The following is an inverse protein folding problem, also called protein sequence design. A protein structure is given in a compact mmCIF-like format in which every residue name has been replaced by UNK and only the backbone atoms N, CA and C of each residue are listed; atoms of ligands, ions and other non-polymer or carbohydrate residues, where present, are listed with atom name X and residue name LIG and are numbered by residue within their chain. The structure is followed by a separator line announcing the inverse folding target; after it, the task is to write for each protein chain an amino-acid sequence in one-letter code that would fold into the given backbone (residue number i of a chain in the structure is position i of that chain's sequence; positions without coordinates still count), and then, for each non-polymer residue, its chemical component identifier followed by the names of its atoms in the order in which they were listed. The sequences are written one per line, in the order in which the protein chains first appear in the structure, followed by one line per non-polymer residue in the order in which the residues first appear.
data_IF_441156394670
#
_entry.id   IF_441156394670
#
_cell.length_a   1.000
_cell.length_b   1.000
_cell.length_c   1.000
_cell.angle_alpha   90.00
_cell.angle_beta   90.00
_cell.angle_gamma   90.00
#
_symmetry.space_group_name_H-M   'P 1'
#
loop_
_entity.id
_entity.type
_entity.pdbx_description
1 polymer ?
#
# COMPACT_ATOMS: atom_id res chain seq x y z
N UNK A 1 -22.46 -17.87 29.49
CA UNK A 1 -21.37 -18.96 29.74
C UNK A 1 -21.40 -20.02 28.54
N UNK A 2 -23.19 -20.51 27.60
CA UNK A 2 -23.04 -21.34 26.52
C UNK A 2 -22.20 -20.30 25.40
N UNK A 3 -22.31 -19.06 25.07
CA UNK A 3 -21.66 -18.81 24.03
C UNK A 3 -20.16 -18.66 23.87
N UNK A 4 -19.43 -18.54 25.17
CA UNK A 4 -18.02 -18.57 25.39
C UNK A 4 -17.74 -20.20 25.12
N UNK A 5 -18.55 -21.07 25.82
CA UNK A 5 -18.35 -22.44 25.06
C UNK A 5 -18.34 -23.25 23.70
N UNK A 6 -19.27 -22.81 23.14
CA UNK A 6 -19.21 -22.68 21.50
C UNK A 6 -17.79 -22.16 20.93
N UNK A 7 -17.73 -20.78 21.55
CA UNK A 7 -16.88 -20.25 20.86
C UNK A 7 -15.25 -21.07 20.57
N UNK A 8 -14.91 -21.40 21.71
CA UNK A 8 -14.10 -21.86 22.33
C UNK A 8 -13.88 -23.81 21.63
N UNK A 9 -14.86 -24.66 21.29
CA UNK A 9 -15.06 -25.62 20.52
C UNK A 9 -14.51 -25.19 19.27
N UNK A 10 -15.76 -24.16 18.37
CA UNK A 10 -15.24 -24.01 17.17
C UNK A 10 -13.94 -23.55 17.09
N UNK A 11 -13.33 -22.44 17.82
CA UNK A 11 -11.85 -22.91 17.74
C UNK A 11 -11.09 -23.91 17.73
N UNK A 12 -11.41 -24.43 18.38
CA UNK A 12 -10.56 -25.96 18.62
C UNK A 12 -10.99 -26.88 17.46
N UNK A 13 -12.05 -26.75 17.20
CA UNK A 13 -12.55 -27.77 15.46
C UNK A 13 -11.75 -27.19 14.38
N UNK A 14 -11.50 -26.26 13.83
CA UNK A 14 -11.19 -25.03 12.63
C UNK A 14 -9.66 -24.72 13.07
N UNK A 15 -9.30 -25.39 13.23
CA UNK A 15 -7.51 -24.76 13.79
C UNK A 15 -6.88 -24.51 12.18
N UNK A 16 -7.45 -25.13 11.35
CA UNK A 16 -6.91 -24.97 9.96
C UNK A 16 -7.10 -24.33 8.96
N UNK A 17 -8.10 -23.24 9.86
CA UNK A 17 -8.68 -21.89 9.23
C UNK A 17 -7.88 -20.83 10.18
N UNK A 18 -8.65 -21.08 11.56
CA UNK A 18 -7.54 -20.14 12.70
C UNK A 18 -6.02 -19.98 12.83
N UNK A 19 -5.22 -21.03 12.75
CA UNK A 19 -3.95 -20.35 12.60
C UNK A 19 -3.52 -19.70 11.73
N UNK A 20 -3.74 -20.09 10.39
CA UNK A 20 -3.29 -19.26 9.01
C UNK A 20 -3.48 -17.94 9.52
N UNK A 21 -4.86 -17.62 9.85
CA UNK A 21 -5.29 -15.98 9.75
C UNK A 21 -4.28 -15.59 11.09
N UNK A 22 -4.37 -16.17 12.14
CA UNK A 22 -3.39 -15.35 13.20
C UNK A 22 -2.34 -15.28 12.94
N UNK A 23 -1.75 -16.23 11.83
CA UNK A 23 -0.09 -16.00 11.91
C UNK A 23 0.09 -14.69 10.62
N UNK A 24 -0.89 -15.21 9.50
CA UNK A 24 -0.48 -13.78 8.64
C UNK A 24 -0.75 -12.68 9.38
N UNK A 25 -1.61 -12.69 10.38
CA UNK A 25 -2.51 -11.05 10.71
C UNK A 25 -1.23 -10.73 11.45
N UNK A 26 -0.87 -11.29 12.26
CA UNK A 26 -0.26 -11.23 13.29
C UNK A 26 1.60 -10.52 12.14
N UNK A 27 1.99 -11.12 11.32
CA UNK A 27 3.01 -10.52 10.64
C UNK A 27 2.94 -9.39 9.89
N UNK A 28 1.68 -8.65 9.15
CA UNK A 28 0.96 -7.64 9.50
C UNK A 28 1.34 -7.02 9.87
N UNK A 29 0.72 -7.09 11.19
CA UNK A 29 0.72 -6.12 12.38
C UNK A 29 2.68 -5.82 12.73
N UNK A 30 3.41 -6.86 12.67
CA UNK A 30 5.15 -6.96 13.02
C UNK A 30 5.41 -5.96 11.97
N UNK A 31 5.26 -6.22 10.34
CA UNK A 31 5.61 -5.69 9.48
C UNK A 31 5.74 -3.62 9.26
N UNK A 32 3.95 -3.41 9.60
CA UNK A 32 3.22 -2.00 10.01
C UNK A 32 4.18 -1.33 11.52
N UNK A 33 4.46 -2.38 12.60
CA UNK A 33 4.81 -1.61 13.57
C UNK A 33 6.86 -1.63 13.25
N UNK A 34 7.06 -2.32 12.63
CA UNK A 34 8.44 -2.13 12.21
C UNK A 34 8.93 -0.68 11.34
N UNK A 35 8.12 -0.22 10.54
CA UNK A 35 8.08 0.69 9.37
C UNK A 35 7.49 1.92 10.78
N UNK A 36 6.70 2.01 11.36
CA UNK A 36 6.64 3.08 12.04
C UNK A 36 7.69 3.17 13.37
N UNK A 37 7.70 2.42 14.16
CA UNK A 37 9.05 2.11 14.83
C UNK A 37 10.60 3.07 14.16
N UNK A 38 10.66 2.90 12.58
CA UNK A 38 11.78 3.65 12.03
C UNK A 38 11.48 4.91 11.99
N UNK A 39 10.33 5.03 11.33
CA UNK A 39 9.66 6.57 11.56
C UNK A 39 9.74 7.38 12.76
N UNK A 40 9.50 7.09 13.73
CA UNK A 40 9.15 7.39 14.91
C UNK A 40 10.90 7.54 16.03
N UNK A 41 12.02 7.09 15.29
CA UNK A 41 13.16 6.73 16.16
C UNK A 41 13.93 8.17 16.43
N UNK A 42 14.32 8.64 17.26
CA UNK A 42 14.68 9.88 18.07
C UNK A 42 16.18 10.24 17.67
N UNK A 43 16.72 8.47 17.45
CA UNK A 43 18.08 8.57 17.00
C UNK A 43 18.47 8.80 14.98
N UNK A 44 17.25 8.51 14.48
CA UNK A 44 16.94 8.52 12.73
C UNK A 44 17.15 10.18 12.88
N UNK A 45 16.45 10.75 13.40
CA UNK A 45 16.08 12.15 13.25
C UNK A 45 17.33 12.95 13.40
N UNK A 46 18.44 12.70 14.14
CA UNK A 46 19.82 13.49 14.46
C UNK A 46 20.14 13.95 12.77
N UNK A 47 20.30 12.93 12.06
CA UNK A 47 21.15 12.69 10.73
C UNK A 47 20.83 13.37 9.54
N UNK A 48 21.75 14.22 9.14
CA UNK A 48 21.96 15.27 7.81
C UNK A 48 20.60 15.14 7.40
N UNK A 49 20.89 13.88 6.95
CA UNK A 49 19.29 13.12 5.61
C UNK A 49 18.28 12.72 6.69
N UNK A 50 17.79 13.13 7.56
CA UNK A 50 16.75 12.24 8.27
C UNK A 50 15.39 13.03 7.68
N UNK A 51 14.99 14.01 7.45
CA UNK A 51 13.93 14.34 6.66
C UNK A 51 13.75 13.84 5.42
N UNK A 52 14.67 13.87 4.89
CA UNK A 52 14.24 12.73 3.13
C UNK A 52 14.02 11.70 3.64
N UNK A 53 15.01 11.07 4.69
CA UNK A 53 14.83 9.36 4.82
C UNK A 53 12.82 8.97 5.46
N UNK A 54 12.84 10.08 6.86
CA UNK A 54 11.49 10.08 7.22
C UNK A 54 10.44 10.47 6.18
N UNK A 55 10.68 11.26 5.08
CA UNK A 55 9.74 11.57 4.10
C UNK A 55 9.37 10.07 3.42
N UNK A 56 10.32 9.67 2.87
CA UNK A 56 10.59 8.62 2.13
C UNK A 56 9.78 7.13 2.96
N UNK A 57 9.79 7.31 4.34
CA UNK A 57 9.58 6.29 5.00
C UNK A 57 8.13 6.56 5.09
N UNK A 58 7.33 7.25 4.99
CA UNK A 58 6.02 7.57 5.48
C UNK A 58 5.24 7.42 4.53
N UNK A 59 6.06 7.69 3.10
CA UNK A 59 5.37 7.19 1.93
C UNK A 59 5.05 6.03 1.74
N UNK A 60 6.30 5.19 1.94
CA UNK A 60 6.66 3.72 1.96
C UNK A 60 5.49 3.08 3.14
N UNK A 61 5.08 3.94 4.35
CA UNK A 61 4.02 3.06 5.23
C UNK A 61 2.39 3.40 4.69
N UNK A 62 2.11 4.53 4.18
CA UNK A 62 1.33 4.79 3.07
C UNK A 62 0.53 3.75 2.55
N UNK A 63 1.79 3.29 1.33
CA UNK A 63 1.50 2.50 0.86
C UNK A 63 1.54 0.72 1.03
N UNK A 64 2.22 0.29 2.36
CA UNK A 64 2.37 -0.57 3.00
C UNK A 64 0.69 -0.65 3.81
N UNK A 65 0.18 0.98 4.34
CA UNK A 65 -0.72 -0.02 4.95
C UNK A 65 -2.18 -0.12 4.07
N UNK A 66 -2.07 0.52 2.81
CA UNK A 66 -2.97 0.36 1.91
C UNK A 66 -2.77 -1.18 1.46
N UNK A 67 -1.63 -2.32 0.75
CA UNK A 67 -1.59 -3.91 1.03
C UNK A 67 -2.52 -4.37 2.17
N UNK A 68 -1.74 -3.96 3.94
CA UNK A 68 -2.45 -4.70 4.75
C UNK A 68 -4.10 -4.54 4.97
N UNK A 69 -5.07 -3.13 4.48
CA UNK A 69 -6.17 -3.20 4.18
C UNK A 69 -6.49 -4.09 3.61
N UNK A 70 -6.16 -4.35 2.14
CA UNK A 70 -6.49 -4.94 1.36
C UNK A 70 -6.49 -6.77 1.28
N UNK A 71 -5.34 -6.66 1.82
CA UNK A 71 -5.41 -8.06 2.45
C UNK A 71 -5.87 -9.11 3.91
N UNK A 72 -5.81 -8.04 4.73
CA UNK A 72 -6.46 -8.16 5.74
C UNK A 72 -8.06 -8.62 5.72
N UNK A 73 -8.57 -7.51 5.08
CA UNK A 73 -10.23 -7.87 4.05
C UNK A 73 -10.19 -8.61 3.59
N UNK A 74 -9.49 -9.50 2.67
CA UNK A 74 -9.31 -10.86 2.21
C UNK A 74 -9.46 -12.05 2.82
N UNK A 75 -8.60 -11.42 4.05
CA UNK A 75 -8.38 -13.00 4.90
C UNK A 75 -9.67 -13.10 5.48
N UNK A 76 -10.24 -11.77 6.05
CA UNK A 76 -11.54 -12.16 6.82
C UNK A 76 -12.55 -12.40 6.02
N UNK A 77 -12.99 -11.80 5.06
CA UNK A 77 -13.57 -12.56 3.96
C UNK A 77 -13.30 -14.38 4.05
N UNK A 78 -12.59 -14.71 3.62
CA UNK A 78 -12.07 -16.66 4.05
C UNK A 78 -12.51 -16.64 5.16
N UNK A 79 -12.32 -16.29 6.26
CA UNK A 79 -13.01 -16.92 7.72
C UNK A 79 -14.18 -16.68 7.66
N UNK A 80 -14.91 -15.77 7.49
CA UNK A 80 -16.32 -15.19 7.21
C UNK A 80 -17.00 -16.18 6.73
N UNK A 81 -16.88 -16.41 5.39
CA UNK A 81 -17.62 -17.55 4.56
C UNK A 81 -17.36 -19.11 4.69
N UNK A 82 -16.00 -19.17 5.48
CA UNK A 82 -15.82 -20.59 5.87
C UNK A 82 -16.80 -21.06 7.11
N UNK A 83 -16.86 -20.25 8.42
CA UNK A 83 -17.55 -19.37 9.43
C UNK A 83 -18.91 -19.95 9.49
N UNK A 84 -19.63 -19.00 8.14
CA UNK A 84 -20.62 -19.24 8.22
C UNK A 84 -21.54 -20.42 7.62
N UNK A 85 -20.76 -21.83 7.57
CA UNK A 85 -21.30 -23.06 7.43
C UNK A 85 -21.78 -23.36 8.90
N UNK A 86 -21.15 -23.15 9.81
CA UNK A 86 -21.25 -23.49 10.75
C UNK A 86 -22.70 -22.62 12.10
N UNK A 87 -22.50 -21.21 11.35
CA UNK A 87 -23.42 -20.68 11.90
C UNK A 87 -25.03 -20.87 11.02
N UNK A 88 -24.61 -21.64 10.10
CA UNK A 88 -26.15 -21.60 9.39
C UNK A 88 -26.61 -23.13 10.02
N UNK A 89 -25.58 -24.13 10.73
CA UNK A 89 -26.10 -25.07 11.94
C UNK A 89 -26.76 -24.55 12.86
N UNK A 90 -26.37 -23.56 13.26
CA UNK A 90 -25.95 -22.91 14.71
C UNK A 90 -28.03 -22.43 14.75
N UNK A 91 -28.17 -21.66 13.53
CA UNK A 91 -29.11 -20.75 13.28
C UNK A 91 -30.63 -22.16 12.86
N UNK A 92 -30.33 -23.37 12.23
CA UNK A 92 -31.00 -24.25 12.32
C UNK A 92 -31.73 -25.23 13.32
N UNK A 93 -30.54 -25.45 14.74
CA UNK A 93 -31.05 -25.43 15.74
C UNK A 93 -31.50 -25.11 16.84
N UNK A 94 -31.81 -23.54 16.41
CA UNK A 94 -32.71 -22.83 17.03
C UNK A 94 -31.84 -21.28 17.58
N UNK A 95 -30.69 -21.04 17.23
CA UNK A 95 -30.35 -20.05 18.11
C UNK A 95 -30.49 -18.92 17.33
N UNK A 96 -30.83 -17.89 18.19
CA UNK A 96 -31.31 -16.40 17.85
C UNK A 96 -30.20 -15.68 17.34
N UNK A 97 -30.43 -14.75 16.26
CA UNK A 97 -29.59 -13.64 15.34
C UNK A 97 -29.04 -13.03 16.38
N UNK A 98 -29.46 -12.91 17.72
CA UNK A 98 -28.08 -11.97 18.81
C UNK A 98 -27.11 -12.45 18.81
N UNK A 99 -27.95 -14.39 19.46
CA UNK A 99 -26.83 -14.82 20.36
C UNK A 99 -25.84 -15.65 18.93
N UNK A 100 -26.12 -15.47 17.59
CA UNK A 100 -25.21 -15.69 16.52
C UNK A 100 -24.36 -14.34 16.30
N UNK A 101 -24.52 -13.24 16.91
CA UNK A 101 -23.78 -12.48 16.75
C UNK A 101 -22.78 -12.10 17.25
N UNK A 102 -23.19 -12.20 18.73
CA UNK A 102 -22.23 -12.22 20.42
C UNK A 102 -21.44 -13.77 20.13
N UNK A 103 -21.64 -14.74 19.49
CA UNK A 103 -20.95 -15.78 18.74
C UNK A 103 -19.66 -15.45 18.34
N UNK A 104 -19.90 -14.69 17.00
CA UNK A 104 -19.15 -14.03 15.99
C UNK A 104 -17.95 -13.26 16.59
N UNK A 105 -18.91 -12.10 17.15
CA UNK A 105 -18.07 -11.00 18.06
C UNK A 105 -17.31 -11.55 18.79
N UNK A 106 -17.37 -11.98 19.88
CA UNK A 106 -16.40 -13.31 20.58
C UNK A 106 -15.22 -13.97 20.04
N UNK A 107 -15.35 -14.57 19.25
CA UNK A 107 -14.51 -15.27 18.57
C UNK A 107 -13.37 -14.25 17.72
N UNK A 108 -14.05 -13.28 16.83
CA UNK A 108 -13.12 -12.03 16.21
C UNK A 108 -12.01 -11.59 17.42
N UNK A 109 -12.84 -11.02 18.48
CA UNK A 109 -12.48 -10.25 19.44
C UNK A 109 -10.92 -11.27 19.84
N UNK A 110 -10.92 -12.38 20.19
CA UNK A 110 -10.43 -13.23 20.28
C UNK A 110 -9.19 -13.63 19.16
N UNK A 111 -9.30 -13.97 18.34
CA UNK A 111 -8.45 -14.09 16.96
C UNK A 111 -7.79 -12.98 16.90
N UNK A 112 -8.41 -11.48 16.87
CA UNK A 112 -7.64 -10.56 16.48
C UNK A 112 -7.12 -9.63 17.35
N UNK A 113 -7.41 -9.96 19.56
CA UNK A 113 -6.51 -9.71 20.27
C UNK A 113 -5.01 -10.85 20.05
N UNK A 114 -5.46 -11.77 20.18
CA UNK A 114 -4.03 -12.72 20.15
C UNK A 114 -3.45 -12.74 18.87
N UNK A 115 -3.57 -11.99 17.41
CA UNK A 115 -3.22 -12.08 16.32
C UNK A 115 -2.40 -10.38 16.82
N UNK A 116 -3.15 -9.34 17.60
CA UNK A 116 -2.14 -8.12 17.61
C UNK A 116 -0.60 -8.75 19.04
N UNK A 117 -1.19 -9.09 19.53
CA UNK A 117 -0.36 -9.60 20.94
C UNK A 117 0.87 -10.27 20.23
N UNK A 118 0.62 -11.21 19.12
CA UNK A 118 1.47 -11.93 18.30
C UNK A 118 2.57 -11.46 17.90
N UNK A 119 1.54 -10.44 16.95
CA UNK A 119 2.27 -9.58 16.09
C UNK A 119 3.13 -8.56 16.18
N UNK A 120 2.56 -7.79 17.34
CA UNK A 120 3.74 -6.92 18.22
C UNK A 120 4.86 -7.84 18.88
N UNK A 121 4.76 -8.95 19.36
CA UNK A 121 5.80 -9.48 19.69
C UNK A 121 6.87 -9.77 18.56
N UNK A 122 6.19 -9.90 17.41
CA UNK A 122 7.29 -10.78 15.89
C UNK A 122 7.80 -9.06 15.71
N UNK A 123 6.99 -7.79 15.71
CA UNK A 123 7.71 -6.79 15.59
C UNK A 123 9.16 -6.14 16.42
N UNK A 124 8.44 -6.10 17.85
CA UNK A 124 9.84 -6.32 18.98
C UNK A 124 11.02 -7.33 18.86
N UNK A 125 10.66 -8.25 18.18
CA UNK A 125 12.20 -9.16 18.17
C UNK A 125 12.75 -9.23 16.76
N UNK A 126 12.02 -8.89 15.49
CA UNK A 126 12.56 -8.31 14.37
C UNK A 126 13.11 -7.22 14.31
N UNK A 127 12.63 -6.46 15.37
CA UNK A 127 12.97 -4.63 14.39
C UNK A 127 14.34 -4.57 14.69
N UNK A 128 15.44 -4.88 15.83
CA UNK A 128 16.49 -5.34 15.43
C UNK A 128 17.46 -5.24 14.27
N UNK A 129 16.84 -6.71 13.37
CA UNK A 129 17.31 -7.49 12.88
C UNK A 129 17.17 -6.30 11.51
N UNK A 130 15.84 -5.77 11.14
CA UNK A 130 15.75 -4.28 9.85
C UNK A 130 16.54 -3.49 10.07
N UNK A 131 16.66 -2.75 11.33
CA UNK A 131 17.16 -1.64 11.71
C UNK A 131 18.88 -2.11 11.65
N UNK A 132 19.27 -2.95 11.85
CA UNK A 132 20.46 -3.05 11.64
C UNK A 132 21.24 -3.33 9.81
N UNK A 133 20.53 -4.45 9.05
CA UNK A 133 20.26 -4.09 7.56
C UNK A 133 19.89 -2.88 7.34
N UNK A 134 19.42 -1.66 7.46
CA UNK A 134 18.97 -0.84 7.38
C UNK A 134 20.01 0.72 7.70
N UNK A 135 20.82 0.48 8.74
CA UNK A 135 22.25 0.53 8.84
C UNK A 135 23.12 0.70 7.55
N UNK A 136 23.57 -0.89 7.88
CA UNK A 136 24.12 -0.90 6.51
C UNK A 136 24.27 -0.93 5.58
N UNK A 137 22.94 -1.19 4.86
CA UNK A 137 22.55 -0.48 3.81
C UNK A 137 22.66 1.28 3.30
N UNK A 138 22.63 1.87 4.31
CA UNK A 138 22.82 3.41 4.17
C UNK A 138 23.98 3.48 5.14
N UNK A 139 24.86 2.93 5.16
CA UNK A 139 26.49 3.19 5.76
C UNK A 139 26.61 4.47 6.68
N UNK A 140 25.76 3.96 7.57
CA UNK A 140 25.67 4.99 8.49
C UNK A 140 26.54 4.70 10.01
N UNK A 141 27.60 5.71 10.91
CA UNK A 141 27.85 4.88 11.87
C UNK A 141 26.99 4.85 13.03
N UNK A 142 27.22 3.67 13.58
CA UNK A 142 26.44 3.05 14.69
C UNK A 142 25.65 4.17 15.64
N UNK A 143 24.44 3.83 15.11
CA UNK A 143 23.42 4.59 16.03
C UNK A 143 22.79 4.09 16.80
N UNK A 144 22.58 4.53 18.16
CA UNK A 144 22.15 3.85 19.32
C UNK A 144 20.50 4.07 19.23
N UNK A 145 19.66 2.71 19.07
CA UNK A 145 18.27 2.56 18.91
C UNK A 145 18.12 1.73 20.01
N UNK A 146 16.66 2.87 20.22
CA UNK A 146 15.54 2.88 21.01
C UNK A 146 14.57 1.57 20.09
N UNK A 147 14.66 0.19 21.00
CA UNK A 147 14.39 -0.84 20.59
C UNK A 147 12.39 -0.60 20.61
N UNK A 148 12.40 0.15 21.56
CA UNK A 148 11.07 0.01 21.86
C UNK A 148 10.47 1.91 21.38
N UNK A 149 9.42 2.18 20.73
CA UNK A 149 8.83 3.36 21.24
C UNK A 149 7.10 3.45 21.30
N UNK A 150 6.56 4.28 21.71
CA UNK A 150 5.55 4.26 22.21
C UNK A 150 4.50 4.82 21.74
N UNK A 151 5.09 6.08 20.78
CA UNK A 151 4.23 6.36 19.32
C UNK A 151 3.94 5.49 18.40
N UNK A 152 4.92 4.72 18.03
CA UNK A 152 4.69 3.40 17.00
C UNK A 152 3.82 1.96 17.76
N UNK A 153 4.00 1.84 18.84
CA UNK A 153 3.05 0.94 19.18
C UNK A 153 1.59 1.68 19.65
N UNK A 154 1.57 2.62 19.83
CA UNK A 154 0.11 3.54 20.01
C UNK A 154 -0.53 3.91 18.42
N UNK A 155 0.14 3.83 17.75
CA UNK A 155 -0.06 4.36 16.12
C UNK A 155 -0.90 2.85 15.38
N UNK A 156 0.22 1.97 15.42
CA UNK A 156 0.04 0.59 15.53
C UNK A 156 -1.53 -0.26 15.84
N UNK A 157 -1.64 -0.15 17.31
CA UNK A 157 -2.68 -0.06 17.94
C UNK A 157 -3.79 0.76 17.63
N UNK A 158 -3.52 1.85 17.07
CA UNK A 158 -5.06 2.58 16.49
C UNK A 158 -5.17 1.96 15.02
N UNK A 159 -4.25 2.02 14.44
CA UNK A 159 -4.71 1.65 12.70
C UNK A 159 -5.20 0.45 13.30
N UNK A 160 -4.91 -0.95 13.28
CA UNK A 160 -5.26 -2.02 13.51
C UNK A 160 -7.12 -2.11 14.34
N UNK A 161 -7.15 -1.42 15.60
CA UNK A 161 -8.36 -0.68 16.02
C UNK A 161 -9.31 -0.66 14.83
N UNK A 162 -8.59 0.31 14.03
CA UNK A 162 -9.87 0.87 12.80
C UNK A 162 -9.86 -0.16 11.90
N UNK A 163 -9.09 -1.00 11.68
CA UNK A 163 -9.31 -2.21 10.63
C UNK A 163 -10.32 -3.61 11.37
N UNK A 164 -10.09 -3.21 12.63
CA UNK A 164 -10.83 -4.17 13.34
C UNK A 164 -12.68 -3.91 13.65
N UNK A 165 -12.91 -2.17 13.39
CA UNK A 165 -14.59 -2.13 13.48
C UNK A 165 -14.80 -2.36 12.63
N UNK A 166 -14.16 -2.16 10.93
CA UNK A 166 -14.05 -2.50 10.08
C UNK A 166 -15.11 -3.75 9.97
N UNK A 167 -14.15 -4.78 9.93
CA UNK A 167 -14.89 -6.18 10.01
C UNK A 167 -15.84 -6.72 10.89
N UNK A 168 -16.48 -5.95 11.66
CA UNK A 168 -17.39 -6.00 13.05
C UNK A 168 -18.61 -5.27 11.84
N UNK A 169 -18.29 -4.20 11.53
CA UNK A 169 -19.39 -3.78 10.20
C UNK A 169 -19.17 -4.60 9.51
N UNK A 170 -18.33 -5.37 8.68
CA UNK A 170 -18.35 -6.50 7.32
C UNK A 170 -19.76 -7.49 8.26
N UNK A 171 -18.64 -7.87 8.90
CA UNK A 171 -19.69 -9.25 9.60
C UNK A 171 -20.64 -9.07 10.39
N UNK A 172 -21.54 -7.72 11.13
CA UNK A 172 -22.75 -7.64 11.23
C UNK A 172 -23.96 -7.59 9.95
N UNK A 173 -23.36 -6.78 8.60
CA UNK A 173 -24.14 -6.72 7.73
C UNK A 173 -24.40 -7.99 6.87
N UNK A 174 -23.60 -8.76 6.99
CA UNK A 174 -23.62 -10.20 6.34
C UNK A 174 -24.70 -11.04 7.27
N UNK A 175 -24.48 -11.33 8.85
CA UNK A 175 -25.11 -11.49 9.66
C UNK A 175 -26.38 -11.36 9.45
N UNK A 176 -26.65 -9.60 9.43
CA UNK A 176 -28.23 -9.61 9.65
C UNK A 176 -28.94 -9.88 7.96
N UNK A 177 -28.51 -9.56 6.76
CA UNK A 177 -28.71 -10.25 5.95
C UNK A 177 -29.03 -11.80 5.55
N UNK A 178 -28.64 -12.70 6.42
CA UNK A 178 -28.38 -14.04 6.32
C UNK A 178 -29.87 -14.62 6.36
N UNK A 179 -30.64 -15.65 5.50
CA UNK A 179 -31.72 -16.17 6.40
C UNK A 179 -31.54 -17.68 6.29
N UNK A 180 -31.58 -18.81 7.86
CA UNK A 180 -31.26 -19.75 7.87
C UNK A 180 -31.00 -20.73 7.37
N UNK A 181 -32.34 -20.90 6.07
CA UNK A 181 -32.24 -21.86 5.10
C UNK A 181 -31.17 -21.44 3.53
N UNK A 182 -30.97 -19.64 3.25
CA UNK A 182 -30.65 -20.06 2.54
C UNK A 182 -28.75 -20.04 3.06
N UNK A 183 -28.50 -20.15 4.12
CA UNK A 183 -27.13 -20.42 4.24
C UNK A 183 -26.80 -22.23 4.44
N UNK A 184 -27.70 -23.27 4.72
CA UNK A 184 -27.52 -24.19 3.89
C UNK A 184 -27.44 -24.41 2.52
N UNK A 185 -28.05 -24.20 2.08
CA UNK A 185 -28.71 -23.75 0.33
C UNK A 185 -27.83 -23.29 -0.45
N UNK A 186 -26.71 -22.31 0.19
CA UNK A 186 -25.86 -20.90 -0.82
C UNK A 186 -25.08 -22.47 -1.26
N UNK A 187 -24.24 -23.74 -1.22
CA UNK A 187 -23.52 -24.42 -1.71
C UNK A 187 -24.02 -25.45 -2.67
N UNK A 188 -25.83 -25.17 -2.69
CA UNK A 188 -26.95 -26.32 -3.36
C UNK A 188 -27.53 -25.36 -4.84
N UNK A 189 -27.86 -24.32 -4.37
CA UNK A 189 -28.54 -23.04 -5.11
C UNK A 189 -27.24 -22.19 -5.19
N UNK A 190 -26.83 -22.86 -6.65
CA UNK A 190 -26.17 -21.72 -7.60
C UNK A 190 -26.17 -20.57 -7.35
N UNK A 191 -25.58 -19.37 -6.57
CA UNK A 191 -25.66 -18.44 -7.01
C UNK A 191 -26.71 -17.53 -8.05
N UNK A 192 -27.61 -17.39 -7.91
CA UNK A 192 -28.67 -16.66 -8.87
C UNK A 192 -27.90 -16.16 -10.01
N UNK A 193 -27.80 -16.04 -11.34
CA UNK A 193 -27.77 -14.98 -12.28
C UNK A 193 -28.30 -13.42 -11.71
N UNK A 194 -27.76 -12.57 -11.76
CA UNK A 194 -28.32 -11.38 -11.48
C UNK A 194 -29.32 -11.19 -12.60
N UNK A 195 -30.38 -11.06 -12.27
CA UNK A 195 -31.50 -10.42 -12.82
C UNK A 195 -31.67 -9.08 -13.51
N UNK A 196 -30.67 -8.82 -13.44
CA UNK A 196 -30.25 -7.06 -13.81
C UNK A 196 -28.97 -6.93 -14.42
N UNK A 197 -29.07 -7.84 -15.93
CA UNK A 197 -27.92 -7.30 -16.72
C UNK A 197 -27.07 -5.58 -17.08
N UNK A 198 -27.53 -5.12 -16.82
CA UNK A 198 -27.87 -3.72 -16.98
C UNK A 198 -26.88 -2.86 -15.95
N UNK A 199 -27.26 -2.98 -14.85
CA UNK A 199 -26.13 -2.70 -13.86
C UNK A 199 -24.94 -3.57 -13.29
N UNK A 200 -25.17 -4.96 -13.63
CA UNK A 200 -23.66 -5.34 -14.12
C UNK A 200 -23.16 -5.14 -14.52
N UNK A 201 -23.59 -4.95 -16.20
CA UNK A 201 -22.72 -4.21 -17.10
C UNK A 201 -22.31 -2.74 -17.23
N UNK A 202 -22.71 -1.77 -16.17
CA UNK A 202 -22.37 -0.09 -15.68
C UNK A 202 -20.91 -0.05 -15.06
N UNK A 203 -21.01 -1.23 -14.32
CA UNK A 203 -20.63 -1.31 -13.17
C UNK A 203 -18.77 -1.91 -13.94
N UNK A 204 -19.16 -2.76 -14.51
CA UNK A 204 -18.03 -3.82 -15.21
C UNK A 204 -16.80 -2.34 -15.82
N UNK A 205 -18.29 -2.03 -16.69
CA UNK A 205 -17.40 -0.86 -17.78
C UNK A 205 -16.73 0.36 -16.94
N UNK A 206 -17.58 0.72 -15.63
CA UNK A 206 -17.17 2.04 -14.92
C UNK A 206 -15.68 1.19 -14.34
N UNK A 207 -15.86 -0.12 -14.19
CA UNK A 207 -14.50 -0.99 -13.65
C UNK A 207 -13.48 -0.99 -14.37
N UNK A 208 -13.19 -1.22 -15.74
CA UNK A 208 -12.67 -0.76 -16.62
C UNK A 208 -11.83 0.87 -16.78
N UNK A 209 -12.86 1.40 -16.84
CA UNK A 209 -12.66 2.92 -17.31
C UNK A 209 -11.92 3.29 -15.94
N UNK A 210 -11.67 2.76 -14.77
CA UNK A 210 -11.47 3.40 -13.76
C UNK A 210 -9.77 2.57 -13.25
N UNK A 211 -9.60 1.50 -14.26
CA UNK A 211 -8.11 1.06 -14.24
C UNK A 211 -7.60 1.21 -15.22
N UNK A 212 -7.82 2.17 -16.63
CA UNK A 212 -7.27 2.80 -17.74
C UNK A 212 -7.06 3.61 -16.79
N UNK A 213 -7.89 4.33 -16.74
CA UNK A 213 -7.15 6.01 -16.11
C UNK A 213 -6.45 5.89 -14.94
N UNK A 214 -6.47 5.03 -14.03
CA UNK A 214 -4.78 4.71 -13.07
C UNK A 214 -3.78 4.26 -13.40
N UNK A 215 -3.81 3.80 -14.79
CA UNK A 215 -2.93 3.20 -15.62
C UNK A 215 -2.20 4.43 -16.41
N UNK A 216 -3.54 5.79 -16.95
CA UNK A 216 -3.01 6.93 -17.77
C UNK A 216 -2.32 7.98 -17.04
N UNK A 217 -2.79 7.92 -15.39
CA UNK A 217 -2.19 8.90 -14.79
C UNK A 217 -1.09 8.18 -14.04
N UNK A 218 -0.87 7.40 -13.63
CA UNK A 218 0.70 6.87 -13.71
C UNK A 218 1.89 6.93 -14.56
N UNK A 219 1.35 6.94 -16.44
CA UNK A 219 2.47 7.15 -17.02
C UNK A 219 2.43 8.56 -17.45
N UNK A 220 1.24 9.43 -17.49
CA UNK A 220 1.25 10.79 -17.34
C UNK A 220 1.94 11.76 -16.86
N UNK A 221 2.34 11.05 -15.10
CA UNK A 221 2.59 11.78 -14.36
C UNK A 221 4.49 12.21 -14.70
N UNK A 222 4.57 13.85 -14.79
CA UNK A 222 5.80 14.00 -14.88
C UNK A 222 6.73 13.98 -13.64
N UNK A 223 7.65 13.80 -13.03
CA UNK A 223 8.03 14.55 -12.25
C UNK A 223 8.55 16.17 -11.69
N UNK A 224 6.95 15.97 -11.15
CA UNK A 224 6.69 17.00 -10.01
C UNK A 224 6.51 17.38 -8.97
N UNK A 225 6.25 17.72 -7.82
CA UNK A 225 5.84 18.27 -6.60
C UNK A 225 4.24 17.46 -6.39
N UNK A 226 3.56 17.80 -7.36
CA UNK A 226 2.67 16.97 -7.44
C UNK A 226 2.59 15.18 -7.70
N UNK A 227 3.39 15.00 -8.21
CA UNK A 227 3.43 13.88 -8.90
C UNK A 227 3.22 12.72 -7.56
N UNK A 228 3.38 13.13 -6.48
CA UNK A 228 3.58 12.26 -5.11
C UNK A 228 2.22 11.52 -5.06
N UNK A 229 1.24 12.77 -4.98
CA UNK A 229 -0.19 12.77 -4.53
C UNK A 229 -1.20 12.56 -5.67
N UNK A 230 -0.40 12.25 -6.78
CA UNK A 230 -1.50 11.61 -8.28
C UNK A 230 -0.75 10.35 -8.39
N UNK A 231 0.46 9.89 -7.69
CA UNK A 231 0.86 8.58 -7.68
C UNK A 231 0.24 7.61 -6.62
N UNK A 232 -0.36 8.32 -5.13
CA UNK A 232 -1.14 7.69 -4.54
C UNK A 232 -2.42 7.52 -5.07
N UNK A 233 -2.99 8.34 -5.40
CA UNK A 233 -4.69 8.22 -6.52
C UNK A 233 -4.80 7.28 -7.60
N UNK A 234 -3.50 7.39 -8.22
CA UNK A 234 -3.13 6.32 -9.22
C UNK A 234 -3.32 4.73 -8.35
N UNK A 235 -2.66 4.53 -7.33
CA UNK A 235 -2.85 3.26 -6.64
C UNK A 235 -3.99 2.88 -6.16
N UNK A 236 -4.61 3.83 -5.63
CA UNK A 236 -5.89 3.81 -5.08
C UNK A 236 -7.45 3.32 -6.26
N UNK A 237 -7.05 3.97 -7.60
CA UNK A 237 -7.64 3.83 -8.31
C UNK A 237 -7.32 2.31 -9.12
N UNK A 238 -5.89 2.14 -9.15
CA UNK A 238 -5.45 0.39 -9.51
C UNK A 238 -6.31 -0.72 -8.91
N UNK A 239 -6.34 -0.66 -7.39
CA UNK A 239 -6.89 -1.23 -6.38
C UNK A 239 -7.93 -1.65 -6.43
N UNK A 240 -9.09 -0.63 -6.86
CA UNK A 240 -10.74 -0.07 -6.82
C UNK A 240 -10.89 -0.71 -8.13
N UNK A 241 -10.00 -0.47 -9.22
CA UNK A 241 -10.36 -0.87 -10.47
C UNK A 241 -10.57 -2.28 -10.59
N UNK A 242 -8.98 -2.80 -10.10
CA UNK A 242 -9.00 -4.45 -9.88
C UNK A 242 -10.06 -5.46 -9.36
N UNK A 243 -10.55 -4.94 -8.39
CA UNK A 243 -11.80 -5.58 -7.86
C UNK A 243 -13.14 -5.39 -8.64
N UNK A 244 -12.76 -4.12 -8.91
CA UNK A 244 -14.02 -4.25 -9.95
C UNK A 244 -14.11 -4.93 -11.36
N UNK A 245 -13.11 -5.31 -12.10
CA UNK A 245 -12.45 -5.89 -13.41
C UNK A 245 -13.09 -6.99 -12.80
N UNK A 246 -12.53 -7.84 -11.30
CA UNK A 246 -12.62 -9.28 -11.13
C UNK A 246 -13.94 -9.64 -10.75
N UNK A 247 -14.57 -8.99 -10.15
CA UNK A 247 -16.11 -9.12 -9.65
C UNK A 247 -16.90 -8.50 -10.70
N UNK A 248 -17.17 -7.39 -11.35
CA UNK A 248 -17.95 -7.34 -12.44
C UNK A 248 -17.66 -7.22 -13.91
N UNK A 249 -16.71 -6.92 -14.57
CA UNK A 249 -16.37 -6.97 -15.24
C UNK A 249 -15.91 -8.11 -16.37
N UNK A 250 -15.39 -9.07 -15.53
CA UNK A 250 -14.34 -10.35 -15.79
C UNK A 250 -16.57 -10.85 -16.08
N UNK A 251 -17.55 -11.08 -14.90
CA UNK A 251 -18.80 -11.33 -15.07
C UNK A 251 -19.57 -10.71 -16.40
N UNK A 252 -19.11 -9.67 -16.74
CA UNK A 252 -19.82 -8.96 -17.99
C UNK A 252 -19.18 -9.53 -19.49
N UNK A 253 -18.37 -10.13 -19.06
CA UNK A 253 -17.33 -10.61 -20.48
C UNK A 253 -17.94 -11.69 -20.39
N UNK A 254 -17.69 -13.24 -20.00
CA UNK A 254 -18.66 -13.95 -20.05
C UNK A 254 -20.15 -13.81 -20.19
N UNK A 255 -20.89 -12.99 -19.75
CA UNK A 255 -22.20 -12.99 -20.06
C UNK A 255 -22.15 -12.22 -21.55
N UNK A 256 -21.69 -11.91 -22.12
CA UNK A 256 -21.57 -11.17 -23.22
C UNK A 256 -21.18 -12.53 -24.51
N UNK A 257 -20.13 -13.17 -23.72
CA UNK A 257 -19.86 -14.60 -24.70
C UNK A 257 -21.47 -15.51 -24.50
N UNK A 258 -22.24 -15.46 -23.80
CA UNK A 258 -23.27 -16.37 -23.45
C UNK A 258 -24.41 -15.84 -24.16
N UNK A 259 -24.50 -14.55 -24.46
CA UNK A 259 -25.35 -13.98 -25.52
C UNK A 259 -25.43 -13.93 -27.12
N UNK A 260 -23.85 -14.30 -27.41
CA UNK A 260 -23.14 -14.58 -28.47
C UNK A 260 -23.72 -16.43 -29.05
N UNK A 261 -24.98 -16.47 -29.98
CA UNK A 261 -25.55 -17.66 -30.49
C UNK A 261 -24.52 -18.29 -30.55
N UNK A 262 -23.79 -18.15 -31.99
CA UNK A 262 -22.92 -18.96 -32.51
C UNK A 262 -21.84 -19.65 -31.59
N UNK A 263 -20.99 -18.67 -30.63
CA UNK A 263 -19.96 -18.93 -29.95
C UNK A 263 -20.60 -20.15 -28.66
N UNK A 264 -21.86 -19.62 -28.29
CA UNK A 264 -22.19 -20.09 -26.97
C UNK A 264 -22.76 -21.43 -26.87
N UNK A 265 -23.64 -21.61 -27.88
CA UNK A 265 -24.47 -23.19 -28.53
C UNK A 265 -23.11 -24.56 -29.21
N UNK A 266 -22.27 -23.84 -28.65
CA UNK A 266 -20.87 -24.93 -29.23
C UNK A 266 -21.17 -26.08 -27.86
N UNK A 267 -20.85 -27.59 -28.63
CA UNK A 267 -20.82 -28.19 -27.28
C UNK A 267 -19.57 -28.24 -26.26
N UNK A 268 -18.22 -27.40 -26.88
CA UNK A 268 -17.56 -27.52 -26.17
C UNK A 268 -17.24 -26.49 -25.08
N UNK A 269 -17.80 -24.94 -25.65
CA UNK A 269 -18.28 -23.58 -25.02
C UNK A 269 -19.23 -23.75 -23.87
N UNK A 270 -20.51 -24.13 -24.65
CA UNK A 270 -21.52 -23.85 -23.33
C UNK A 270 -21.28 -24.48 -21.81
N UNK A 271 -20.64 -25.50 -21.62
CA UNK A 271 -20.66 -26.11 -20.08
C UNK A 271 -19.32 -25.18 -19.83
N UNK A 272 -17.92 -25.18 -20.54
CA UNK A 272 -16.83 -23.90 -19.97
C UNK A 272 -17.48 -22.80 -19.32
N UNK A 273 -17.96 -21.76 -20.32
CA UNK A 273 -18.28 -20.38 -20.30
C UNK A 273 -19.71 -20.05 -19.09
N UNK A 274 -20.18 -21.67 -18.66
CA UNK A 274 -21.72 -21.44 -17.44
C UNK A 274 -20.68 -22.00 -16.60
N UNK A 275 -19.76 -22.66 -16.22
CA UNK A 275 -18.79 -22.86 -15.38
C UNK A 275 -17.84 -22.06 -14.63
N UNK A 276 -17.14 -21.32 -15.71
CA UNK A 276 -16.40 -20.32 -15.46
C UNK A 276 -17.11 -19.08 -14.78
N UNK A 277 -18.58 -18.68 -15.80
CA UNK A 277 -19.35 -17.19 -14.91
C UNK A 277 -19.42 -17.69 -13.51
N UNK A 278 -19.80 -19.04 -12.89
CA UNK A 278 -20.10 -19.65 -11.21
C UNK A 278 -18.84 -19.39 -10.87
N UNK A 279 -17.82 -20.05 -11.32
CA UNK A 279 -16.39 -20.14 -10.59
C UNK A 279 -16.05 -18.60 -10.24
N UNK A 280 -16.21 -17.64 -11.10
CA UNK A 280 -15.89 -15.83 -11.49
C UNK A 280 -16.54 -15.43 -10.34
N UNK A 281 -17.71 -15.48 -10.27
CA UNK A 281 -18.72 -14.91 -9.00
C UNK A 281 -18.50 -15.20 -7.95
N UNK A 282 -18.46 -16.83 -7.54
CA UNK A 282 -18.14 -17.07 -5.89
C UNK A 282 -16.69 -17.21 -5.76
N UNK A 283 -15.45 -16.81 -6.66
CA UNK A 283 -13.93 -16.68 -6.26
C UNK A 283 -13.61 -14.94 -6.55
N UNK A 284 -14.09 -14.31 -7.58
CA UNK A 284 -13.74 -13.47 -7.85
C UNK A 284 -13.00 -12.57 -7.16
N UNK A 285 -13.41 -11.96 -5.98
CA UNK A 285 -12.51 -11.11 -4.88
C UNK A 285 -11.54 -11.92 -4.57
N UNK A 286 -11.36 -13.45 -4.38
CA UNK A 286 -10.10 -13.69 -4.35
C UNK A 286 -9.32 -13.24 -5.03
N UNK A 287 -9.17 -13.88 -6.74
CA UNK A 287 -8.58 -13.59 -7.81
C UNK A 287 -8.17 -12.09 -8.34
N UNK A 288 -9.10 -11.32 -7.38
CA UNK A 288 -8.09 -10.15 -7.22
C UNK A 288 -7.26 -9.58 -6.10
N UNK A 289 -7.12 -10.50 -5.26
CA UNK A 289 -7.19 -10.16 -4.14
C UNK A 289 -5.19 -10.46 -4.13
N UNK A 290 -5.33 -11.95 -5.08
CA UNK A 290 -4.09 -12.34 -5.54
C UNK A 290 -3.05 -12.22 -6.80
N UNK A 291 -4.26 -11.41 -7.58
CA UNK A 291 -3.61 -10.31 -8.77
C UNK A 291 -2.74 -9.50 -7.68
N UNK A 292 -3.40 -8.36 -7.30
CA UNK A 292 -2.99 -7.65 -6.18
C UNK A 292 -1.38 -7.35 -5.61
N UNK A 293 -1.46 -8.79 -4.85
CA UNK A 293 -0.65 -9.46 -4.21
C UNK A 293 0.75 -9.34 -4.73
N UNK A 294 0.32 -10.07 -6.24
CA UNK A 294 1.36 -10.77 -7.16
C UNK A 294 1.78 -9.14 -7.56
N UNK A 295 1.08 -8.35 -8.17
CA UNK A 295 1.53 -7.48 -8.71
C UNK A 295 1.94 -6.32 -7.41
N UNK A 296 2.12 -6.31 -6.64
CA UNK A 296 2.77 -5.31 -5.71
C UNK A 296 3.81 -5.82 -4.92
N UNK A 297 4.36 -7.70 -5.17
CA UNK A 297 5.16 -7.89 -4.78
C UNK A 297 6.42 -7.81 -6.12
N UNK A 298 5.98 -7.59 -7.32
CA UNK A 298 6.62 -7.45 -8.48
C UNK A 298 6.99 -6.15 -8.71
N UNK A 299 6.50 -5.22 -8.54
CA UNK A 299 6.26 -3.56 -8.36
C UNK A 299 7.61 -3.41 -7.06
N UNK A 300 7.31 -3.72 -6.11
CA UNK A 300 8.37 -3.74 -4.90
C UNK A 300 9.68 -4.11 -5.81
N UNK A 301 9.50 -5.25 -6.49
CA UNK A 301 11.25 -6.10 -7.07
C UNK A 301 11.69 -5.05 -7.73
N UNK A 302 10.56 -5.04 -8.78
CA UNK A 302 11.19 -4.12 -10.18
C UNK A 302 11.64 -2.52 -9.43
N UNK A 303 10.96 -2.19 -8.43
CA UNK A 303 11.51 -0.90 -8.14
C UNK A 303 12.41 -0.67 -7.39
N UNK A 304 12.59 -1.69 -6.81
CA UNK A 304 14.08 -1.55 -5.90
C UNK A 304 15.31 -2.25 -7.04
N UNK A 305 15.38 -3.34 -8.11
CA UNK A 305 15.78 -3.23 -8.78
C UNK A 305 16.25 -2.14 -9.84
N UNK A 306 15.55 -1.49 -10.19
CA UNK A 306 15.71 -0.30 -10.78
C UNK A 306 16.13 1.04 -10.34
N UNK A 307 16.11 1.09 -8.92
CA UNK A 307 16.81 2.56 -8.07
C UNK A 307 18.12 2.19 -7.70
N UNK A 308 18.08 0.61 -7.34
CA UNK A 308 19.43 0.57 -7.49
C UNK A 308 20.68 0.60 -8.69
N UNK A 309 20.00 0.29 -9.86
CA UNK A 309 20.80 0.22 -11.18
C UNK A 309 20.74 1.68 -11.53
N UNK A 310 19.89 2.54 -10.76
CA UNK A 310 19.84 4.18 -11.26
C UNK A 310 20.61 4.83 -10.61
N UNK A 311 20.75 4.20 -9.41
CA UNK A 311 21.95 5.17 -8.57
C UNK A 311 23.29 5.87 -8.82
N UNK A 312 23.81 5.05 -9.31
CA UNK A 312 24.86 6.06 -10.35
C UNK A 312 24.85 6.58 -11.27
N UNK A 313 23.78 6.53 -11.47
CA UNK A 313 23.41 7.36 -13.21
C UNK A 313 22.81 9.17 -12.58
N UNK A 314 22.24 8.92 -11.28
CA UNK A 314 21.36 9.48 -10.15
C UNK A 314 22.70 10.47 -9.59
N UNK A 315 23.34 9.91 -9.07
CA UNK A 315 24.52 10.49 -7.80
C UNK A 315 25.46 11.01 -9.58
N UNK A 316 25.74 10.71 -10.47
CA UNK A 316 26.26 11.30 -11.55
C UNK A 316 25.75 12.70 -12.10
N UNK A 317 24.37 12.96 -12.18
CA UNK A 317 23.47 13.59 -12.45
C UNK A 317 23.49 15.01 -11.69
N UNK A 318 23.32 14.41 -10.62
CA UNK A 318 23.79 15.63 -8.86
C UNK A 318 24.76 16.03 -8.92
N UNK A 319 25.66 15.43 -8.94
CA UNK A 319 27.16 15.84 -8.92
C UNK A 319 27.99 15.09 -9.39
N UNK A 320 28.31 15.64 -10.83
CA UNK A 320 28.87 15.22 -12.02
C UNK A 320 30.67 15.47 -11.79
N UNK A 321 30.90 16.10 -9.85
CA UNK A 321 31.82 16.79 -9.82
C UNK A 321 32.36 16.30 -8.05
N UNK A 322 33.16 15.79 -8.02
CA UNK A 322 33.57 15.34 -6.72
C UNK A 322 33.38 17.16 -5.62
N UNK A 323 33.46 18.20 -6.28
CA UNK A 323 33.55 19.59 -5.06
C UNK A 323 32.96 20.18 -6.29
N UNK A 324 31.56 20.44 -5.41
CA UNK A 324 31.04 21.89 -6.39
C UNK A 324 31.00 23.09 -5.23
N UNK A 325 31.89 24.30 -5.58
CA UNK A 325 31.47 25.42 -5.18
C UNK A 325 30.50 26.66 -5.60
N UNK A 326 29.88 26.41 -4.77
CA UNK A 326 28.23 27.57 -5.46
C UNK A 326 28.69 28.89 -4.56
N UNK A 327 28.91 29.75 -5.43
CA UNK A 327 29.09 31.69 -4.98
C UNK A 327 28.01 32.27 -5.83
N UNK A 328 27.08 33.42 -5.08
CA UNK A 328 26.82 34.51 -6.01
C UNK A 328 27.23 35.43 -6.27
N UNK A 329 28.36 35.46 -5.85
CA UNK A 329 29.32 36.20 -6.91
C UNK A 329 30.54 35.79 -6.86
N UNK A 330 31.36 35.23 -8.31
CA UNK A 330 32.52 35.22 -8.23
C UNK A 330 33.56 36.06 -8.08
N UNK A 331 34.01 36.00 -6.91
CA UNK A 331 35.01 37.28 -6.56
C UNK A 331 36.68 36.45 -6.66
N UNK A 332 37.86 37.36 -6.76
CA UNK A 332 39.00 36.53 -6.80
C UNK A 332 39.32 35.75 -5.40
N UNK A 333 38.45 36.49 -4.01
CA UNK A 333 38.60 36.14 -2.60
C UNK A 333 38.33 34.32 -2.85
N UNK A 334 37.18 34.01 -3.30
CA UNK A 334 37.08 32.82 -3.60
C UNK A 334 38.20 31.41 -4.10
N UNK A 335 38.16 32.25 -4.81
CA UNK A 335 39.78 31.46 -5.56
C UNK A 335 40.53 30.86 -4.72
N UNK A 336 41.04 32.27 -4.34
CA UNK A 336 42.34 32.08 -3.20
C UNK A 336 41.80 31.07 -2.00
N UNK A 337 40.94 30.69 -1.26
CA UNK A 337 40.01 30.06 -0.04
C UNK A 337 40.12 28.85 -0.74
N UNK A 338 39.43 28.64 -2.18
CA UNK A 338 39.44 27.09 -3.02
C UNK A 338 40.83 26.62 -2.84
N UNK A 339 42.16 27.15 -3.32
CA UNK A 339 43.47 26.92 -3.79
C UNK A 339 44.25 26.69 -2.48
N UNK A 340 43.62 27.55 -1.27
CA UNK A 340 44.31 27.12 -0.05
C UNK A 340 43.29 26.17 0.63
N UNK A 341 42.39 25.32 0.24
CA UNK A 341 42.22 24.04 0.99
C UNK A 341 42.35 23.22 -0.07
N UNK A 342 42.68 23.16 -1.21
CA UNK A 342 43.26 22.41 -2.16
C UNK A 342 44.66 21.78 -1.37
N UNK A 343 45.32 23.09 -1.09
CA UNK A 343 46.67 22.88 -0.47
C UNK A 343 46.19 22.27 0.78
N UNK A 344 45.71 22.92 1.92
CA UNK A 344 45.66 22.09 3.18
C UNK A 344 45.10 20.42 2.85
N UNK A 345 44.26 20.60 1.60
CA UNK A 345 44.00 18.50 1.87
C UNK A 345 44.78 18.12 0.74
N UNK A 346 46.31 18.39 0.20
CA UNK A 346 46.92 17.87 -1.09
C UNK A 346 45.89 17.31 -1.96
N UNK A 347 45.27 18.18 -2.86
CA UNK A 347 44.53 17.86 -3.60
C UNK A 347 44.86 18.86 -4.91
N UNK A 348 45.49 18.16 -5.77
CA UNK A 348 45.65 18.87 -7.30
C UNK A 348 44.17 19.05 -7.87
N UNK A 349 44.04 20.83 -8.31
CA UNK A 349 42.69 21.12 -8.79
C UNK A 349 43.35 20.95 -10.75
N UNK A 350 42.37 19.89 -11.13
CA UNK A 350 42.40 19.76 -12.76
C UNK A 350 41.47 19.90 -12.82
N UNK A 351 41.15 20.42 -14.47
CA UNK A 351 39.80 20.41 -14.99
C UNK A 351 38.94 21.54 -14.52
N UNK A 352 39.14 23.17 -14.03
CA UNK A 352 38.21 23.78 -13.43
C UNK A 352 36.74 23.81 -14.49
N UNK A 353 35.96 23.68 -14.36
CA UNK A 353 34.69 23.91 -15.20
C UNK A 353 34.04 24.96 -14.51
N UNK A 354 33.64 25.90 -15.03
CA UNK A 354 33.32 27.20 -14.50
C UNK A 354 31.52 27.16 -15.04
N UNK A 355 30.62 27.39 -14.18
CA UNK A 355 28.93 26.73 -14.84
C UNK A 355 28.13 28.06 -13.93
N UNK A 356 26.93 28.95 -15.07
CA UNK A 356 26.70 29.76 -14.52
C UNK A 356 25.20 28.82 -13.82
N UNK A 357 24.98 29.07 -13.11
CA UNK A 357 23.76 28.56 -12.25
C UNK A 357 22.76 29.65 -11.85
N UNK A 358 21.51 29.59 -12.05
CA UNK A 358 20.59 30.24 -12.41
C UNK A 358 20.11 30.11 -10.92
N UNK A 359 20.27 31.21 -9.85
CA UNK A 359 18.93 30.85 -8.32
C UNK A 359 17.60 31.36 -9.04
N UNK A 360 16.67 30.21 -8.83
CA UNK A 360 15.61 30.54 -9.20
C UNK A 360 14.84 31.71 -8.03
N UNK A 361 14.36 32.75 -9.00
CA UNK A 361 13.58 34.02 -8.11
C UNK A 361 12.03 34.08 -8.26
N UNK A 362 11.52 33.58 -6.85
CA UNK A 362 9.99 33.61 -6.82
C UNK A 362 9.36 34.84 -7.17
N UNK A 363 8.23 34.95 -8.49
CA UNK A 363 7.59 35.54 -9.01
C UNK A 363 6.01 35.54 -8.25
N UNK A 364 5.30 36.65 -8.05
CA UNK A 364 4.10 36.69 -7.83
C UNK A 364 3.84 37.74 -8.85
N UNK A 365 2.76 37.03 -9.79
CA UNK A 365 1.75 38.21 -10.77
C UNK A 365 0.29 38.44 -9.59
N UNK A 366 0.81 40.08 -9.46
CA UNK A 366 -0.53 40.82 -8.98
C UNK A 366 -1.61 40.78 -9.67
N UNK A 367 -2.30 41.11 -9.79
CA UNK A 367 -4.20 41.14 -10.48
C UNK A 367 -3.75 42.07 -11.49
N UNK A 368 -3.16 42.81 -10.91
CA UNK A 368 -3.16 43.96 -13.08
C UNK A 368 -2.08 43.36 -13.53
N UNK A 369 -1.62 42.03 -13.25
CA UNK A 369 -0.87 41.46 -14.62
C UNK A 369 0.42 41.46 -14.13
N UNK A 370 1.42 42.34 -13.54
CA UNK A 370 2.55 42.83 -13.34
C UNK A 370 2.96 41.66 -12.47
N UNK A 371 4.32 41.13 -12.50
CA UNK A 371 5.15 40.44 -12.08
C UNK A 371 6.11 40.97 -11.27
N UNK A 372 6.12 41.04 -9.97
CA UNK A 372 7.05 41.28 -8.98
C UNK A 372 8.10 40.34 -9.06
N UNK A 373 9.08 40.65 -8.64
CA UNK A 373 10.33 39.56 -8.38
C UNK A 373 10.66 39.81 -6.69
N UNK A 374 10.41 38.62 -6.09
CA UNK A 374 10.67 39.05 -4.55
C UNK A 374 12.18 38.61 -4.33
N UNK A 375 12.72 39.82 -3.67
CA UNK A 375 14.20 40.29 -3.96
C UNK A 375 14.76 40.00 -2.31
N UNK A 376 13.70 39.67 -1.18
CA UNK A 376 14.08 39.42 0.44
C UNK A 376 12.54 38.72 0.90
N UNK A 377 13.20 37.39 0.76
CA UNK A 377 12.32 36.37 1.79
C UNK A 377 13.71 35.86 2.38
N UNK A 378 13.77 35.80 3.51
CA UNK A 378 14.59 35.48 4.92
C UNK A 378 14.27 34.05 5.63
N UNK A 379 13.46 33.19 4.86
CA UNK A 379 12.74 31.76 4.52
C UNK A 379 13.56 30.90 5.20
N UNK A 380 13.37 30.01 5.35
CA UNK A 380 14.80 28.36 5.06
C UNK A 380 13.53 28.10 3.94
N UNK A 381 13.67 28.23 2.69
CA UNK A 381 13.39 27.24 1.81
C UNK A 381 14.33 26.40 1.23
N UNK A 382 14.12 25.21 1.05
CA UNK A 382 15.31 24.39 0.14
C UNK A 382 15.07 24.40 -1.21
N UNK A 383 16.11 25.02 -1.92
CA UNK A 383 15.78 24.93 -3.50
C UNK A 383 16.86 23.74 -3.96
N UNK A 384 15.87 23.36 -4.49
CA UNK A 384 16.32 22.04 -5.26
C UNK A 384 16.42 22.52 -6.64
N UNK A 385 17.67 22.70 -7.62
CA UNK A 385 18.10 23.31 -9.07
C UNK A 385 18.42 22.28 -9.58
N UNK A 386 17.66 20.89 -10.14
CA UNK A 386 18.45 20.32 -11.55
C UNK A 386 19.12 21.06 -12.66
N UNK A 387 20.39 20.64 -12.58
CA UNK A 387 21.02 21.68 -14.62
C UNK A 387 21.07 20.21 -14.96
N UNK A 388 20.35 20.18 -16.11
CA UNK A 388 20.77 19.07 -17.25
C UNK A 388 21.91 19.91 -17.70
N UNK A 389 22.93 19.40 -18.28
CA UNK A 389 23.97 20.09 -19.30
C UNK A 389 23.02 20.13 -20.68
N UNK A 390 23.60 21.09 -21.30
CA UNK A 390 22.82 21.75 -22.78
C UNK A 390 23.22 20.55 -23.75
N UNK A 391 23.97 19.44 -23.39
CA UNK A 391 24.17 18.28 -24.63
C UNK A 391 23.56 17.09 -24.25
N UNK A 392 22.68 17.28 -22.73
CA UNK A 392 21.76 16.37 -22.68
C UNK A 392 20.14 17.01 -23.31
N UNK A 393 20.40 17.94 -24.46
CA UNK A 393 18.97 18.30 -24.70
C UNK A 393 19.29 17.89 -26.39
#
# INVERSE_FOLDING_TARGET
MLVLKLSWQSLRRNKQLYVPFILAISLLIGVFYIFQAIINNDSLSKIPTATVINSIMKLALIFISLIIVVFTLYINNIVSKQRNKELGLYSMLGMTKTNLFFLVLVIDIFLFSLSLILGILVGLTFIKFVLLAFIKLLNLKSIYLTLFSSQAFLLTLTFFLGIFIVFLVIDTTKLSKIRPIELWEDNKKGEHLPKNSLFTMFMGLSGLTVLLVGYYLSIATKPDTSAIITFFIAIILVVVGTYALFTSASILFLTLLKKNRNYYYNRNHFITVSGMLYRMKQNGVGLASICLLSTASIVALVATSSLMAGKDVQINQGAPLDINITSRKLTPEIYKKTQELADKYRIKIVDEKKQRISESAMATILKNQELRLSQNYSGKVTYQVFTMPLIDY
#
